data_IF_823531678382
#
_entry.id   IF_823531678382
#
_cell.length_a   1.000
_cell.length_b   1.000
_cell.length_c   1.000
_cell.angle_alpha   90.00
_cell.angle_beta   90.00
_cell.angle_gamma   90.00
#
_symmetry.space_group_name_H-M   'P 1'
#
loop_
_entity.id
_entity.type
_entity.pdbx_description
1 polymer ?
#
# COMPACT_ATOMS: atom_id res chain seq x y z
N UNK A 1 -6.72 23.47 32.38
CA UNK A 1 -7.97 23.06 31.61
C UNK A 1 -7.46 22.61 30.19
N UNK A 2 -6.81 21.89 30.00
CA UNK A 2 -6.05 21.55 29.03
C UNK A 2 -7.78 21.20 27.91
N UNK A 3 -8.06 21.37 27.02
CA UNK A 3 -8.57 21.35 25.97
C UNK A 3 -8.31 20.17 24.92
N UNK A 4 -9.21 18.94 25.01
CA UNK A 4 -8.67 17.72 24.15
C UNK A 4 -9.40 18.47 23.04
N UNK A 5 -8.56 18.15 21.80
CA UNK A 5 -8.89 18.48 20.65
C UNK A 5 -10.02 17.34 20.09
N UNK A 6 -11.53 18.01 19.86
CA UNK A 6 -12.35 17.43 19.13
C UNK A 6 -11.95 16.99 17.73
N UNK A 7 -11.86 15.66 17.81
CA UNK A 7 -12.05 15.45 16.44
C UNK A 7 -13.15 15.21 16.34
N UNK A 8 -13.59 15.97 15.06
CA UNK A 8 -15.52 15.81 14.45
C UNK A 8 -15.70 14.76 14.30
N UNK A 9 -17.16 14.18 14.31
CA UNK A 9 -17.47 13.04 13.97
C UNK A 9 -16.97 12.64 12.24
N UNK A 10 -16.52 11.35 12.27
CA UNK A 10 -15.75 11.33 11.14
C UNK A 10 -17.09 11.06 10.29
N UNK A 11 -17.21 11.50 9.45
CA UNK A 11 -18.00 11.63 8.37
C UNK A 11 -18.07 9.97 7.54
N UNK A 12 -18.59 8.82 7.58
CA UNK A 12 -19.14 7.78 7.14
C UNK A 12 -18.37 7.93 5.68
N UNK A 13 -17.08 8.25 5.44
CA UNK A 13 -16.86 7.69 4.01
C UNK A 13 -17.13 6.25 3.16
N UNK A 14 -18.15 6.38 2.80
CA UNK A 14 -19.05 5.64 2.09
C UNK A 14 -17.80 4.40 1.58
N UNK A 15 -17.22 3.60 1.57
CA UNK A 15 -16.29 2.58 1.00
C UNK A 15 -17.22 2.56 -0.32
N UNK A 16 -16.86 2.82 -1.23
CA UNK A 16 -16.97 2.29 -2.90
C UNK A 16 -16.72 0.84 -2.73
N UNK A 17 -17.59 -0.07 -3.05
CA UNK A 17 -17.37 -1.84 -3.39
C UNK A 17 -17.17 -1.85 -4.50
N UNK A 18 -15.37 -2.35 -4.04
CA UNK A 18 -14.88 -2.49 -5.41
C UNK A 18 -15.41 -4.20 -5.86
N UNK A 19 -15.40 -3.88 -6.89
CA UNK A 19 -16.78 -4.26 -8.16
C UNK A 19 -15.99 -6.01 -8.31
N UNK A 20 -17.19 -6.92 -8.06
CA UNK A 20 -16.66 -7.88 -8.87
C UNK A 20 -15.95 -8.21 -9.95
N UNK A 21 -14.85 -8.97 -10.54
CA UNK A 21 -14.98 -8.84 -12.18
C UNK A 21 -15.92 -9.90 -13.23
N UNK A 22 -15.78 -9.47 -14.16
CA UNK A 22 -16.52 -10.11 -15.43
C UNK A 22 -16.32 -11.78 -14.75
N UNK A 23 -17.33 -12.47 -15.04
CA UNK A 23 -17.42 -13.83 -15.64
C UNK A 23 -16.70 -14.39 -16.81
N UNK A 24 -15.74 -15.59 -16.53
CA UNK A 24 -15.18 -15.84 -17.51
C UNK A 24 -13.42 -15.61 -17.22
N UNK A 25 -12.85 -15.26 -16.14
CA UNK A 25 -11.71 -14.44 -15.85
C UNK A 25 -10.38 -15.77 -15.62
N UNK A 26 -10.07 -16.57 -16.50
CA UNK A 26 -9.24 -17.62 -16.47
C UNK A 26 -7.58 -17.87 -16.00
N UNK A 27 -7.23 -16.51 -15.73
CA UNK A 27 -5.57 -16.94 -15.35
C UNK A 27 -5.91 -14.91 -14.61
N UNK A 28 -4.74 -14.18 -13.54
CA UNK A 28 -4.44 -13.39 -13.62
C UNK A 28 -3.17 -12.87 -14.59
N UNK A 29 -2.62 -13.65 -15.19
CA UNK A 29 -2.26 -13.06 -16.70
C UNK A 29 -2.67 -12.56 -17.39
N UNK A 30 -4.12 -12.85 -17.52
CA UNK A 30 -4.82 -12.15 -18.68
C UNK A 30 -5.47 -10.91 -18.14
N UNK A 31 -5.33 -10.64 -17.39
CA UNK A 31 -5.91 -9.18 -16.51
C UNK A 31 -4.61 -8.34 -16.08
N UNK A 32 -3.37 -8.61 -16.32
CA UNK A 32 -2.18 -8.17 -16.29
C UNK A 32 -2.00 -7.10 -17.11
N UNK A 33 -2.58 -7.59 -18.35
CA UNK A 33 -2.51 -6.65 -19.99
C UNK A 33 -3.63 -5.35 -19.49
N UNK A 34 -4.60 -5.43 -18.90
CA UNK A 34 -5.49 -4.15 -18.27
C UNK A 34 -5.58 -3.51 -16.91
N UNK A 35 -4.83 -4.20 -16.48
CA UNK A 35 -4.92 -4.16 -14.64
C UNK A 35 -3.30 -4.37 -14.44
N UNK A 36 -2.94 -3.02 -13.38
CA UNK A 36 -1.74 -3.18 -12.45
C UNK A 36 -1.97 -4.08 -11.26
N UNK A 37 -1.72 -5.18 -11.32
CA UNK A 37 -1.92 -5.78 -9.64
C UNK A 37 -0.93 -5.75 -8.85
N UNK A 38 -1.48 -5.76 -7.64
CA UNK A 38 -1.46 -5.10 -6.32
C UNK A 38 -1.66 -5.97 -5.29
N UNK A 39 -0.54 -5.58 -3.89
CA UNK A 39 -1.26 -6.62 -2.86
C UNK A 39 -0.80 -5.38 -1.90
N UNK A 40 -1.37 -5.05 -0.80
CA UNK A 40 -0.76 -4.72 0.12
C UNK A 40 -1.27 -4.95 1.62
N UNK A 41 -1.49 -5.88 1.62
CA UNK A 41 -1.60 -6.65 2.94
C UNK A 41 -0.81 -6.77 4.54
N UNK A 42 0.57 -6.66 3.87
CA UNK A 42 0.78 -5.92 5.20
C UNK A 42 0.44 -4.70 5.88
N UNK A 43 0.32 -4.06 4.79
CA UNK A 43 -0.31 -2.38 6.05
C UNK A 43 -1.66 -2.78 7.27
N UNK A 44 -2.26 -4.07 6.44
CA UNK A 44 -3.26 -4.08 7.97
C UNK A 44 -2.75 -5.31 8.80
N UNK A 45 -1.72 -6.07 8.17
CA UNK A 45 -1.22 -7.58 9.22
C UNK A 45 -0.46 -7.20 10.09
N UNK A 46 0.60 -6.77 9.38
CA UNK A 46 2.09 -6.05 10.79
C UNK A 46 1.56 -4.38 10.50
N UNK A 47 1.31 -3.94 9.59
CA UNK A 47 1.00 -2.08 9.54
C UNK A 47 0.28 -1.85 10.86
N UNK A 48 -1.05 -2.54 11.18
CA UNK A 48 -2.10 -2.21 11.71
C UNK A 48 -2.93 -1.42 11.45
N UNK A 49 -2.80 -1.02 10.07
CA UNK A 49 -3.71 -0.17 9.48
C UNK A 49 -5.69 -0.34 9.98
N UNK A 50 -6.02 0.41 10.21
CA UNK A 50 -7.82 0.31 10.08
C UNK A 50 -8.74 0.46 8.94
N UNK A 51 -8.18 0.98 8.44
CA UNK A 51 -8.56 1.55 7.13
C UNK A 51 -7.85 1.02 5.77
N UNK A 52 -8.76 0.92 4.56
CA UNK A 52 -8.26 0.39 3.67
C UNK A 52 -7.75 1.88 2.99
N UNK A 53 -6.21 2.12 2.49
CA UNK A 53 -5.55 3.64 1.85
C UNK A 53 -6.33 3.41 0.20
N UNK A 54 -6.72 2.12 -0.46
CA UNK A 54 -6.83 2.46 -1.41
C UNK A 54 -8.21 2.74 -1.73
N UNK A 55 -9.37 2.46 -0.62
CA UNK A 55 -10.71 3.27 -0.15
C UNK A 55 -10.44 4.53 0.24
N UNK A 56 -9.43 5.30 0.16
CA UNK A 56 -9.80 6.61 0.34
C UNK A 56 -8.60 7.56 -0.94
N UNK A 57 -8.03 6.76 -1.32
CA UNK A 57 -7.38 7.04 -2.74
C UNK A 57 -8.27 7.35 -3.42
N UNK A 58 -9.16 6.58 -3.57
CA UNK A 58 -10.69 6.37 -4.56
C UNK A 58 -11.70 7.64 -4.26
N UNK A 59 -11.81 7.45 -2.93
CA UNK A 59 -12.54 9.01 -2.32
C UNK A 59 -12.04 10.13 -2.42
N UNK A 60 -10.92 10.05 -2.97
CA UNK A 60 -10.23 11.56 -3.55
C UNK A 60 -10.13 11.52 -4.50
N UNK A 61 -10.20 11.21 -5.77
CA UNK A 61 -9.85 11.11 -7.05
C UNK A 61 -11.71 12.14 -7.73
N UNK A 62 -11.23 12.65 -8.47
CA UNK A 62 -12.23 13.46 -9.28
C UNK A 62 -12.86 12.44 -10.59
N UNK A 63 -11.77 11.95 -10.92
CA UNK A 63 -12.17 11.06 -12.16
C UNK A 63 -12.62 9.21 -11.58
N UNK A 64 -13.54 8.68 -12.07
CA UNK A 64 -13.99 7.30 -11.69
C UNK A 64 -12.98 6.29 -12.25
N UNK A 65 -11.94 6.15 -10.97
CA UNK A 65 -10.83 4.93 -11.13
C UNK A 65 -11.45 3.90 -11.22
N UNK A 66 -11.29 2.57 -11.87
CA UNK A 66 -11.82 0.98 -11.90
C UNK A 66 -10.65 0.25 -11.36
N UNK A 67 -11.67 0.20 -10.02
CA UNK A 67 -10.81 -0.69 -9.05
C UNK A 67 -11.12 -1.65 -8.41
N UNK A 68 -10.51 -3.31 -8.19
CA UNK A 68 -11.28 -4.07 -7.49
C UNK A 68 -10.36 -5.14 -6.59
N UNK A 69 -10.94 -6.26 -6.02
CA UNK A 69 -9.67 -6.78 -5.72
C UNK A 69 -11.09 -8.32 -5.99
N UNK A 70 -9.88 -9.52 -5.69
CA UNK A 70 -9.94 -11.21 -6.03
C UNK A 70 -9.83 -11.58 -4.66
N UNK A 71 -10.84 -12.05 -4.23
CA UNK A 71 -10.22 -13.43 -3.13
C UNK A 71 -10.07 -14.93 -4.33
N UNK A 72 -9.01 -15.26 -4.32
CA UNK A 72 -8.56 -16.53 -4.69
C UNK A 72 -8.19 -17.34 -4.64
N UNK A 73 -8.65 -18.82 -5.10
CA UNK A 73 -8.32 -19.94 -4.59
C UNK A 73 -7.63 -20.76 -4.05
N UNK A 74 -6.33 -19.83 -3.90
CA UNK A 74 -4.96 -20.70 -3.62
C UNK A 74 -4.50 -19.51 -3.06
N UNK A 75 -3.12 -19.24 -2.25
CA UNK A 75 -2.66 -18.55 -1.42
C UNK A 75 -1.75 -17.49 -2.89
N UNK A 76 -1.73 -16.42 -2.85
CA UNK A 76 -0.99 -15.52 -4.11
C UNK A 76 0.29 -15.15 -3.06
N UNK A 77 0.23 -14.82 -1.79
CA UNK A 77 1.03 -14.97 -0.72
C UNK A 77 1.31 -15.31 0.61
N UNK A 78 2.45 -15.78 1.07
CA UNK A 78 2.04 -16.47 2.55
C UNK A 78 2.83 -15.76 3.48
N UNK A 79 2.53 -16.07 4.88
CA UNK A 79 3.07 -15.42 5.91
C UNK A 79 2.48 -14.58 6.41
N UNK A 80 1.45 -13.77 5.83
CA UNK A 80 0.55 -12.83 6.56
C UNK A 80 -0.63 -13.69 8.05
N UNK A 81 -0.79 -14.79 7.06
CA UNK A 81 -1.46 -15.60 7.95
C UNK A 81 -3.59 -15.44 7.98
N UNK A 82 -3.29 -14.46 7.13
CA UNK A 82 -4.60 -13.79 7.30
C UNK A 82 -5.37 -14.30 5.76
N UNK A 83 -6.53 -13.51 5.73
CA UNK A 83 -7.58 -13.36 4.33
C UNK A 83 -6.82 -13.02 2.81
N UNK A 84 -5.85 -11.91 3.90
CA UNK A 84 -4.54 -11.21 2.72
C UNK A 84 -3.70 -11.90 2.02
N UNK A 85 -3.51 -13.09 2.19
CA UNK A 85 -2.99 -14.18 1.17
C UNK A 85 -3.03 -14.91 0.39
N UNK A 86 -5.12 -14.43 0.74
CA UNK A 86 -5.36 -15.10 -0.77
C UNK A 86 -5.86 -13.88 -1.79
N UNK A 87 -5.30 -12.81 -1.33
CA UNK A 87 -6.12 -11.70 -2.16
C UNK A 87 -5.56 -10.50 -2.67
N UNK A 88 -5.82 -10.29 -4.06
CA UNK A 88 -5.02 -9.71 -5.01
C UNK A 88 -5.69 -8.72 -5.30
N UNK A 89 -5.45 -6.61 -5.65
CA UNK A 89 -6.20 -5.88 -5.52
C UNK A 89 -5.49 -5.68 -7.18
N UNK A 90 -6.32 -5.24 -8.21
CA UNK A 90 -6.35 -4.48 -9.40
C UNK A 90 -7.02 -3.07 -9.26
N UNK A 91 -5.93 -2.21 -10.33
CA UNK A 91 -6.29 -1.06 -10.21
C UNK A 91 -6.43 -0.85 -12.02
N UNK A 92 -6.86 0.06 -12.94
CA UNK A 92 -6.30 -0.21 -14.76
C UNK A 92 -5.56 0.87 -14.18
N UNK A 93 -5.06 0.34 -15.89
CA UNK A 93 -3.31 0.66 -15.94
C UNK A 93 -2.95 2.13 -16.00
N UNK A 94 -3.99 3.50 -16.41
CA UNK A 94 -3.92 4.60 -16.78
C UNK A 94 -4.26 5.15 -15.58
N UNK A 95 -4.40 4.32 -14.40
CA UNK A 95 -4.66 5.25 -12.96
C UNK A 95 -3.58 5.06 -12.02
N UNK A 96 -2.87 3.71 -12.33
CA UNK A 96 -1.54 3.28 -12.08
C UNK A 96 -0.69 4.12 -11.33
N UNK A 97 0.10 4.63 -12.13
CA UNK A 97 1.06 5.71 -11.42
C UNK A 97 0.71 6.43 -10.12
N UNK A 98 -0.72 6.81 -10.37
CA UNK A 98 -1.43 8.39 -9.22
C UNK A 98 -1.37 7.00 -7.91
N UNK A 99 -1.75 5.74 -8.22
CA UNK A 99 -2.00 4.66 -7.07
C UNK A 99 -0.61 4.05 -6.14
N UNK A 100 0.15 4.03 -7.05
CA UNK A 100 1.63 3.53 -6.77
C UNK A 100 2.13 4.97 -5.97
N UNK A 101 2.06 6.29 -6.54
CA UNK A 101 2.47 7.42 -6.06
C UNK A 101 2.18 7.44 -4.56
N UNK A 102 0.68 7.48 -4.60
CA UNK A 102 -0.33 7.57 -3.43
C UNK A 102 -0.05 6.24 -2.37
N UNK A 103 0.04 4.93 -2.99
CA UNK A 103 0.15 3.81 -1.53
C UNK A 103 2.09 3.90 -0.94
N UNK A 104 3.10 4.40 -2.45
CA UNK A 104 3.86 4.51 -1.87
C UNK A 104 4.15 6.13 -0.64
N UNK A 105 3.86 6.87 -0.35
CA UNK A 105 3.46 7.68 0.21
C UNK A 105 2.45 7.36 2.07
N UNK A 106 2.19 6.19 2.05
CA UNK A 106 1.37 5.85 2.84
C UNK A 106 2.49 5.65 4.09
N UNK A 107 2.31 6.24 5.49
CA UNK A 107 2.63 6.14 6.53
C UNK A 107 1.47 6.32 7.82
N UNK A 108 2.24 5.35 8.84
CA UNK A 108 1.42 5.43 10.27
C UNK A 108 2.18 5.99 11.19
N UNK A 109 1.80 6.83 12.18
CA UNK A 109 2.38 6.55 13.19
C UNK A 109 0.90 6.58 14.68
N UNK A 110 1.63 5.93 15.51
CA UNK A 110 1.13 5.70 16.57
C UNK A 110 1.81 6.08 17.66
N UNK A 111 1.47 7.25 18.00
CA UNK A 111 2.65 7.92 19.37
C UNK A 111 2.15 6.83 20.53
N UNK A 112 0.98 6.74 20.80
CA UNK A 112 0.89 6.37 22.58
C UNK A 112 1.50 4.51 21.86
N UNK A 113 1.24 3.87 21.11
CA UNK A 113 2.45 2.55 20.76
C UNK A 113 3.57 2.78 20.70
N UNK A 114 4.21 3.51 20.80
CA UNK A 114 5.71 4.20 20.27
C UNK A 114 5.91 3.75 18.83
N UNK A 115 4.87 3.54 17.85
CA UNK A 115 5.24 2.64 16.90
C UNK A 115 4.77 3.94 15.19
N UNK A 116 5.98 3.60 14.50
CA UNK A 116 6.09 4.58 13.09
C UNK A 116 6.66 3.39 11.94
N UNK A 117 6.18 3.59 10.82
CA UNK A 117 6.46 2.77 9.86
C UNK A 117 5.73 3.72 8.90
N UNK A 118 6.67 3.27 7.34
CA UNK A 118 5.82 4.01 5.46
C UNK A 118 6.42 2.68 5.12
N UNK A 119 5.55 3.05 4.03
CA UNK A 119 5.52 2.11 2.91
C UNK A 119 6.73 1.37 2.16
N UNK A 120 7.08 0.48 1.89
CA UNK A 120 8.05 -0.29 0.79
C UNK A 120 7.40 -1.37 -0.38
N UNK A 121 8.29 -0.87 -1.16
CA UNK A 121 7.89 -1.54 -2.76
C UNK A 121 8.78 -2.54 -3.25
N UNK A 122 8.02 -3.46 -3.68
CA UNK A 122 8.58 -4.59 -3.95
C UNK A 122 7.78 -5.07 -5.20
N UNK A 123 8.45 -5.52 -6.81
CA UNK A 123 8.05 -6.24 -7.53
C UNK A 123 8.75 -7.89 -7.83
N UNK A 124 7.28 -8.92 -7.56
CA UNK A 124 7.45 -9.85 -8.06
C UNK A 124 6.95 -11.07 -8.69
N UNK A 125 7.71 -12.06 -9.06
CA UNK A 125 6.41 -13.04 -9.81
C UNK A 125 5.97 -13.92 -9.09
N UNK A 126 4.65 -14.00 -8.90
CA UNK A 126 4.10 -14.70 -8.36
C UNK A 126 3.44 -16.09 -9.23
N UNK A 127 3.15 -17.40 -9.04
CA UNK A 127 2.51 -18.16 -9.65
C UNK A 127 1.04 -18.12 -9.38
N UNK A 128 0.19 -17.90 -10.60
CA UNK A 128 -0.86 -17.27 -11.46
C UNK A 128 -2.09 -18.31 -10.18
N UNK A 129 -2.60 -18.12 -9.09
CA UNK A 129 -3.69 -19.37 -8.59
C UNK A 129 -5.15 -19.53 -9.23
N UNK A 130 -5.08 -18.62 -10.48
CA UNK A 130 -6.32 -18.96 -10.94
C UNK A 130 -5.90 -19.58 -12.32
N UNK A 131 -4.90 -19.79 -12.74
CA UNK A 131 -4.19 -20.48 -14.01
C UNK A 131 -4.57 -22.03 -13.74
N UNK A 132 -5.68 -22.66 -15.14
CA UNK A 132 -6.28 -23.85 -15.25
C UNK A 132 -5.55 -24.33 -16.67
N UNK A 133 -4.63 -23.77 -17.22
CA UNK A 133 -5.03 -24.26 -18.10
C UNK A 133 -3.74 -25.13 -18.23
N UNK A 134 -3.69 -26.50 -19.07
CA UNK A 134 -2.38 -27.88 -19.19
C UNK A 134 -1.27 -27.08 -19.20
N UNK A 135 0.04 -27.48 -18.27
CA UNK A 135 1.13 -26.83 -18.17
C UNK A 135 1.92 -26.38 -17.16
N UNK A 136 3.39 -26.02 -17.37
CA UNK A 136 4.07 -25.42 -16.23
C UNK A 136 3.10 -24.25 -15.67
N UNK A 137 3.10 -23.77 -14.16
CA UNK A 137 2.32 -22.46 -13.55
C UNK A 137 2.47 -21.26 -14.42
N UNK A 138 2.03 -20.41 -14.73
CA UNK A 138 1.82 -19.26 -15.03
C UNK A 138 2.50 -18.28 -13.69
N UNK A 139 3.02 -17.32 -14.20
CA UNK A 139 3.84 -16.68 -13.62
C UNK A 139 2.64 -15.16 -13.66
N UNK A 140 2.37 -14.14 -13.13
CA UNK A 140 2.46 -12.51 -13.29
C UNK A 140 3.13 -12.14 -11.98
N UNK A 141 3.37 -10.76 -12.41
CA UNK A 141 4.49 -9.61 -11.62
C UNK A 141 3.14 -8.87 -10.99
N UNK A 142 3.27 -8.84 -9.80
CA UNK A 142 2.21 -8.40 -8.95
C UNK A 142 3.07 -7.15 -7.98
N UNK A 143 2.99 -5.94 -7.42
CA UNK A 143 3.39 -5.20 -6.91
C UNK A 143 3.06 -5.25 -5.26
N UNK A 144 3.97 -5.35 -4.72
CA UNK A 144 4.18 -5.98 -3.18
C UNK A 144 4.43 -4.85 -2.29
N UNK A 145 3.20 -4.37 -1.76
CA UNK A 145 3.86 -3.32 -0.58
C UNK A 145 3.99 -3.54 0.86
N UNK A 146 4.86 -3.71 1.26
CA UNK A 146 5.48 -4.01 2.17
C UNK A 146 5.36 -2.68 3.27
N UNK A 147 5.86 -2.75 4.57
CA UNK A 147 6.30 -1.76 5.49
C UNK A 147 7.66 -1.89 6.05
N UNK A 148 8.19 -0.64 6.26
CA UNK A 148 9.60 -0.45 6.93
C UNK A 148 9.36 0.50 8.14
N UNK A 149 9.06 -0.45 9.44
CA UNK A 149 9.12 0.22 10.40
C UNK A 149 10.05 0.86 11.26
N UNK A 150 10.02 1.22 12.43
CA UNK A 150 11.31 1.69 13.14
C UNK A 150 11.46 0.40 14.05
N UNK A 151 10.71 -1.05 14.38
CA UNK A 151 10.67 -2.25 15.09
C UNK A 151 11.99 -3.11 13.80
N UNK A 152 10.81 -3.22 12.48
CA UNK A 152 11.55 -3.94 11.24
C UNK A 152 11.18 -3.83 10.50
N UNK A 153 11.48 -3.87 9.10
CA UNK A 153 11.12 -3.68 7.90
C UNK A 153 10.45 -5.17 7.76
N UNK A 154 9.07 -5.65 6.74
CA UNK A 154 8.75 -6.14 6.40
C UNK A 154 8.19 -6.17 5.17
N UNK A 155 8.41 -7.33 4.26
CA UNK A 155 8.63 -7.07 2.49
C UNK A 155 8.05 -8.71 2.56
N UNK A 156 8.16 -9.16 1.30
CA UNK A 156 8.22 -10.08 0.53
C UNK A 156 9.51 -10.97 0.17
N UNK A 157 9.80 -12.12 0.38
CA UNK A 157 11.22 -12.84 -0.49
C UNK A 157 10.19 -13.92 -1.25
N UNK A 158 10.97 -14.08 -2.67
CA UNK A 158 10.80 -14.94 -3.61
C UNK A 158 10.00 -16.28 -3.12
N UNK A 159 9.68 -16.89 -3.04
CA UNK A 159 9.17 -18.28 -2.90
C UNK A 159 10.04 -19.32 -3.85
N UNK A 160 10.25 -20.71 -3.62
CA UNK A 160 10.59 -21.91 -4.22
C UNK A 160 10.12 -21.82 -5.61
N UNK A 161 10.71 -22.11 -6.42
CA UNK A 161 9.42 -22.49 -7.80
C UNK A 161 8.38 -23.06 -7.51
N UNK A 162 7.20 -22.04 -7.95
CA UNK A 162 5.94 -22.64 -8.09
C UNK A 162 5.34 -22.62 -6.57
N UNK A 163 6.16 -21.86 -5.24
CA UNK A 163 5.66 -21.50 -4.38
C UNK A 163 5.05 -19.73 -4.05
N UNK A 164 3.82 -19.66 -3.59
CA UNK A 164 4.08 -18.03 -3.89
C UNK A 164 5.00 -17.10 -2.69
N UNK A 165 5.56 -15.93 -3.13
CA UNK A 165 6.22 -15.31 -2.10
C UNK A 165 5.87 -15.00 -0.85
N UNK A 166 6.69 -15.11 0.30
CA UNK A 166 7.00 -15.28 1.55
C UNK A 166 6.99 -14.03 2.15
N UNK A 167 5.80 -13.50 3.29
CA UNK A 167 6.38 -12.17 4.32
C UNK A 167 7.30 -12.75 5.14
N UNK A 168 8.30 -11.63 5.36
CA UNK A 168 9.55 -11.98 5.91
C UNK A 168 9.95 -10.21 6.39
N UNK A 169 10.67 -10.91 7.74
CA UNK A 169 10.91 -9.68 8.66
C UNK A 169 12.49 -9.43 8.30
N UNK A 170 13.25 -8.04 8.31
CA UNK A 170 14.39 -7.90 8.19
C UNK A 170 15.05 -6.63 9.35
N UNK A 171 15.98 -6.19 9.63
CA UNK A 171 16.12 -5.12 10.19
C UNK A 171 15.50 -4.16 9.62
N UNK A 172 15.26 -2.72 10.41
CA UNK A 172 14.67 -1.40 9.51
C UNK A 172 15.62 -0.74 8.88
N UNK A 173 15.40 0.46 7.85
CA UNK A 173 16.33 0.98 7.72
C UNK A 173 17.04 2.12 8.74
N UNK A 174 18.38 2.60 8.39
CA UNK A 174 18.70 3.17 9.64
C UNK A 174 18.10 4.90 9.38
N UNK A 175 18.22 5.45 8.44
CA UNK A 175 17.05 6.35 8.26
C UNK A 175 15.75 6.50 8.98
N UNK A 176 15.14 5.07 9.00
CA UNK A 176 13.13 5.02 9.27
C UNK A 176 13.63 4.96 10.69
N UNK A 177 14.72 4.87 11.42
CA UNK A 177 14.68 4.79 12.75
C UNK A 177 14.68 6.01 13.24
N UNK A 178 15.52 6.46 12.81
CA UNK A 178 16.15 7.92 13.00
C UNK A 178 14.44 8.81 13.06
N UNK A 179 14.38 8.94 11.83
CA UNK A 179 13.00 9.51 11.74
C UNK A 179 11.65 8.96 13.10
N UNK A 180 11.41 7.77 12.77
CA UNK A 180 10.32 7.25 14.09
C UNK A 180 10.82 7.99 15.35
N UNK A 181 12.57 8.10 16.00
CA UNK A 181 12.62 8.50 16.86
C UNK A 181 12.18 10.00 17.49
N UNK A 182 12.34 10.62 16.40
CA UNK A 182 12.13 12.17 15.66
C UNK A 182 10.81 11.87 16.59
N UNK A 183 9.85 11.61 15.31
CA UNK A 183 8.21 11.79 15.38
C UNK A 183 7.51 11.12 16.78
N UNK A 184 8.29 10.30 17.07
CA UNK A 184 7.24 9.56 18.57
C UNK A 184 8.07 11.02 19.41
N UNK A 185 9.38 11.07 19.69
CA UNK A 185 9.65 12.67 20.50
C UNK A 185 8.63 13.99 20.52
N UNK A 186 7.84 14.12 19.59
CA UNK A 186 7.55 15.45 19.12
C UNK A 186 8.22 15.89 18.53
N UNK A 187 9.03 16.09 17.79
CA UNK A 187 10.47 16.43 16.73
C UNK A 187 9.52 16.32 15.98
N UNK A 188 9.48 18.24 15.13
CA UNK A 188 8.89 18.18 13.92
C UNK A 188 9.99 18.94 13.25
N UNK A 189 10.35 18.40 12.37
CA UNK A 189 11.26 19.40 11.31
C UNK A 189 10.32 21.30 11.74
N UNK A 190 11.08 22.28 11.92
CA UNK A 190 10.08 23.61 11.51
C UNK A 190 9.88 23.72 10.19
N UNK A 191 8.61 23.44 9.81
CA UNK A 191 8.44 24.09 8.35
C UNK A 191 9.23 25.03 7.99
N UNK A 192 9.88 24.56 6.89
CA UNK A 192 11.06 24.99 6.02
C UNK A 192 9.49 25.86 5.22
N UNK A 193 9.11 27.38 5.23
CA UNK A 193 8.21 27.77 4.63
C UNK A 193 9.28 28.25 3.06
N UNK A 194 9.40 27.35 2.26
CA UNK A 194 10.15 27.97 1.08
C UNK A 194 10.48 28.93 0.72
N UNK A 195 11.13 29.19 1.29
CA UNK A 195 12.40 31.07 0.80
C UNK A 195 11.52 31.70 -0.41
N UNK A 196 11.18 30.22 -1.36
CA UNK A 196 10.61 30.61 -2.76
C UNK A 196 9.74 31.52 -3.07
N UNK A 197 8.76 31.73 -1.80
CA UNK A 197 7.56 32.20 -1.97
C UNK A 197 7.46 33.94 -1.72
N UNK A 198 8.86 34.13 -0.59
CA UNK A 198 9.53 35.38 -0.76
C UNK A 198 10.32 35.97 -1.73
N UNK A 199 11.36 35.47 -2.42
CA UNK A 199 12.23 35.49 -3.48
C UNK A 199 11.28 36.09 -4.54
N UNK A 200 9.75 35.34 -5.02
CA UNK A 200 8.97 35.62 -5.76
C UNK A 200 8.29 36.72 -5.76
N UNK A 201 7.72 37.25 -4.03
CA UNK A 201 6.94 38.59 -3.92
C UNK A 201 8.49 39.63 -4.29
N UNK A 202 9.66 39.50 -4.13
CA UNK A 202 10.60 40.51 -3.90
C UNK A 202 10.84 40.71 -5.80
N UNK A 203 10.78 39.86 -6.57
CA UNK A 203 10.85 40.01 -8.32
C UNK A 203 9.84 40.98 -8.82
N UNK A 204 8.52 40.28 -8.06
CA UNK A 204 7.56 41.39 -8.89
C UNK A 204 7.55 42.86 -8.34
N UNK A 205 8.51 43.51 -7.43
CA UNK A 205 8.50 44.51 -6.95
C UNK A 205 9.87 45.15 -7.47
N UNK A 206 10.74 44.53 -7.82
CA UNK A 206 11.73 45.40 -9.21
C UNK A 206 11.39 45.61 -10.68
#
# INVERSE_FOLDING_TARGET
MIRKPGYGPMEKVRAVPLQALRPGVVCLADLACEYALFHHGLFFTKGHLLRDPMSDFLAVQKRPVKAFYIDLPAKLVSGTDDIYDRRVFGVELPAWSAVLSFLGTVAALGRKQGRYWRSALQVLSCPDPLDKRDGPPSVVAIYLFGIDGHDAAWGYLPGPRGSPPMASSAPPRPDTVRLAKRLIAGENDPFQEDEQEEAAKEKEKS
#
